data_IF_016691534291
#
_entry.id   IF_016691534291
#
_cell.length_a   1.000
_cell.length_b   1.000
_cell.length_c   1.000
_cell.angle_alpha   90.00
_cell.angle_beta   90.00
_cell.angle_gamma   90.00
#
_symmetry.space_group_name_H-M   'P 1'
#
loop_
_entity.id
_entity.type
_entity.pdbx_description
1 polymer ?
#
# COMPACT_ATOMS: atom_id res chain seq x y z
N UNK A 1 -15.92 -14.69 -9.25
CA UNK A 1 -14.72 -14.36 -9.08
C UNK A 1 -13.60 -13.70 -10.05
N UNK A 2 -12.80 -12.78 -10.36
CA UNK A 2 -11.97 -11.84 -11.05
C UNK A 2 -10.52 -12.47 -10.22
N UNK A 3 -9.75 -13.25 -11.43
CA UNK A 3 -8.76 -13.34 -11.21
C UNK A 3 -7.40 -12.37 -11.72
N UNK A 4 -6.53 -11.57 -11.69
CA UNK A 4 -5.23 -10.88 -12.01
C UNK A 4 -4.41 -11.26 -11.77
N UNK A 5 -2.92 -11.26 -12.30
CA UNK A 5 -1.67 -11.13 -12.50
C UNK A 5 -1.33 -9.56 -11.38
N UNK A 6 -0.80 -9.60 -10.15
CA UNK A 6 0.06 -8.54 -9.49
C UNK A 6 1.24 -8.60 -10.13
N UNK A 7 1.89 -7.56 -10.36
CA UNK A 7 3.56 -7.02 -11.12
C UNK A 7 4.29 -5.91 -10.66
N UNK A 8 3.43 -5.47 -9.40
CA UNK A 8 4.54 -4.41 -8.53
C UNK A 8 3.53 -4.74 -7.46
N UNK A 9 4.79 -4.46 -6.11
CA UNK A 9 4.05 -4.77 -4.39
C UNK A 9 4.93 -3.20 -4.06
N UNK A 10 4.00 -2.76 -3.40
CA UNK A 10 4.70 -1.53 -2.90
C UNK A 10 4.07 -1.71 -1.45
N UNK A 11 4.51 -0.61 -0.25
CA UNK A 11 4.27 -0.29 1.25
C UNK A 11 4.28 1.39 1.37
N UNK A 12 3.45 1.94 1.36
CA UNK A 12 3.71 3.55 1.55
C UNK A 12 3.73 3.71 2.84
N UNK A 13 4.48 4.66 3.93
CA UNK A 13 4.63 4.62 5.36
C UNK A 13 3.94 6.18 5.01
N UNK A 14 3.48 6.39 6.70
CA UNK A 14 2.64 7.84 6.62
C UNK A 14 3.36 8.99 5.79
N UNK A 15 5.04 9.10 5.89
CA UNK A 15 5.24 9.94 5.47
C UNK A 15 5.95 10.20 4.08
N UNK A 16 4.93 9.11 3.14
CA UNK A 16 4.90 8.81 2.08
C UNK A 16 6.26 8.56 1.44
N UNK A 17 7.06 8.14 1.96
CA UNK A 17 8.27 6.80 1.82
C UNK A 17 7.46 5.74 1.26
N UNK A 18 8.50 5.20 0.12
CA UNK A 18 8.06 3.97 -0.32
C UNK A 18 9.16 2.96 -0.37
N UNK A 19 8.40 1.64 -0.11
CA UNK A 19 9.16 0.55 0.13
C UNK A 19 8.64 -0.64 -1.15
N UNK A 20 9.66 -0.42 -2.00
CA UNK A 20 9.03 -1.66 -3.36
C UNK A 20 9.64 -3.08 -2.82
N UNK A 21 9.00 -4.30 -3.19
CA UNK A 21 9.67 -5.76 -3.10
C UNK A 21 9.35 -6.30 -4.68
N UNK A 22 10.50 -6.44 -4.83
CA UNK A 22 10.61 -7.09 -6.01
C UNK A 22 9.83 -8.60 -6.08
N UNK A 23 8.71 -8.93 -6.33
CA UNK A 23 7.78 -9.86 -6.49
C UNK A 23 8.31 -10.95 -7.59
N UNK A 24 8.58 -12.41 -6.86
CA UNK A 24 8.78 -13.36 -7.57
C UNK A 24 7.38 -14.46 -9.00
N UNK A 25 6.47 -14.14 -7.49
CA UNK A 25 5.21 -14.09 -8.45
C UNK A 25 3.77 -13.57 -7.55
N UNK A 26 2.82 -13.26 -8.18
CA UNK A 26 1.82 -12.86 -7.20
C UNK A 26 0.48 -12.86 -8.33
N UNK A 27 -0.77 -13.29 -7.30
CA UNK A 27 -1.98 -13.26 -7.86
C UNK A 27 -2.51 -12.10 -6.71
N UNK A 28 -3.89 -11.28 -7.01
CA UNK A 28 -4.95 -10.70 -6.98
C UNK A 28 -5.92 -10.82 -7.50
N UNK A 29 -6.97 -11.37 -6.31
CA UNK A 29 -8.15 -11.85 -6.30
C UNK A 29 -9.41 -10.42 -6.28
N UNK A 30 -10.18 -10.14 -7.04
CA UNK A 30 -11.66 -9.43 -6.63
C UNK A 30 -12.87 -10.57 -5.88
N UNK A 31 -12.88 -10.49 -4.61
CA UNK A 31 -14.00 -10.71 -3.71
C UNK A 31 -14.92 -10.57 -4.39
N UNK A 32 -15.41 -10.83 -5.51
CA UNK A 32 -17.13 -10.58 -6.37
C UNK A 32 -17.85 -11.03 -5.17
N UNK A 33 -18.98 -9.72 -4.51
CA UNK A 33 -19.78 -10.06 -3.89
C UNK A 33 -19.89 -9.53 -2.07
N UNK A 34 -18.50 -9.13 -1.43
CA UNK A 34 -17.96 -8.82 -0.37
C UNK A 34 -17.63 -7.11 -0.53
N UNK A 35 -18.07 -6.88 -1.46
CA UNK A 35 -18.12 -4.90 -1.61
C UNK A 35 -16.61 -5.03 -1.96
N UNK A 36 -16.23 -4.12 -1.31
CA UNK A 36 -14.77 -4.00 -1.76
C UNK A 36 -13.16 -4.53 -1.20
N UNK A 37 -13.88 -5.47 -0.58
CA UNK A 37 -12.93 -7.13 -0.56
C UNK A 37 -11.97 -6.89 -1.67
N UNK A 38 -10.73 -7.82 -1.11
CA UNK A 38 -9.63 -8.21 -2.48
C UNK A 38 -9.11 -9.32 -1.85
N UNK A 39 -8.29 -10.34 -2.20
CA UNK A 39 -7.20 -11.13 -1.90
C UNK A 39 -5.60 -11.22 -2.37
N UNK A 40 -4.91 -10.94 -2.00
CA UNK A 40 -3.79 -10.73 -2.59
C UNK A 40 -2.29 -11.91 -1.93
N UNK A 41 -1.46 -12.69 -3.09
CA UNK A 41 -0.75 -13.45 -2.55
C UNK A 41 0.02 -13.36 -3.67
N UNK A 42 1.37 -12.79 -2.65
CA UNK A 42 2.63 -12.53 -2.92
C UNK A 42 4.00 -13.15 -3.07
N UNK A 43 4.95 -14.19 -3.41
CA UNK A 43 6.32 -14.67 -3.55
C UNK A 43 7.27 -13.93 -3.37
N UNK A 44 8.07 -13.43 -2.19
CA UNK A 44 9.52 -12.42 -2.24
C UNK A 44 10.30 -12.84 -1.05
N UNK A 45 11.25 -12.12 -1.62
CA UNK A 45 12.54 -12.63 -0.54
C UNK A 45 12.32 -13.19 0.39
N UNK A 46 12.91 -14.21 1.32
CA UNK A 46 12.18 -14.65 2.98
C UNK A 46 13.28 -13.38 3.61
N UNK A 47 13.84 -12.55 2.81
CA UNK A 47 14.71 -11.92 3.55
C UNK A 47 14.33 -10.71 5.01
N UNK A 48 13.16 -10.30 4.39
CA UNK A 48 11.94 -9.48 4.92
C UNK A 48 10.74 -10.16 6.10
N UNK A 49 11.07 -11.78 6.54
CA UNK A 49 10.23 -12.48 7.18
C UNK A 49 10.04 -11.91 8.74
N UNK A 50 10.85 -11.42 9.24
CA UNK A 50 10.55 -11.01 10.96
C UNK A 50 10.03 -9.58 10.22
N UNK A 51 10.05 -8.84 9.35
CA UNK A 51 9.06 -7.83 9.06
C UNK A 51 7.70 -7.85 8.69
N UNK A 52 7.34 -8.55 7.89
CA UNK A 52 5.77 -9.21 7.34
C UNK A 52 5.16 -9.99 8.53
N UNK A 53 6.20 -10.57 9.52
CA UNK A 53 5.69 -11.59 9.96
C UNK A 53 5.50 -10.32 11.48
N UNK A 54 6.15 -9.63 11.35
CA UNK A 54 5.41 -8.29 12.58
C UNK A 54 4.09 -7.63 12.40
N UNK A 55 3.93 -7.50 11.04
CA UNK A 55 2.96 -6.86 10.52
C UNK A 55 1.49 -7.75 10.88
N UNK A 56 1.81 -8.96 10.73
CA UNK A 56 0.32 -9.77 11.12
C UNK A 56 0.52 -10.09 12.35
N UNK A 57 1.35 -10.26 13.36
CA UNK A 57 0.88 -10.18 14.68
C UNK A 57 0.10 -9.03 15.31
N UNK A 58 1.00 -7.94 14.66
CA UNK A 58 0.25 -6.56 15.35
C UNK A 58 -0.75 -6.63 14.63
N UNK A 59 -1.12 -7.33 13.35
CA UNK A 59 -2.38 -6.82 12.60
C UNK A 59 -2.65 -5.32 11.74
N UNK A 60 -1.06 -5.02 11.92
CA UNK A 60 -1.31 -3.45 11.04
C UNK A 60 -1.99 -3.44 10.28
N UNK A 61 -2.11 -2.35 9.76
CA UNK A 61 -2.67 -1.68 8.61
C UNK A 61 -1.83 -1.09 7.60
N UNK A 62 -1.56 -1.89 6.28
CA UNK A 62 -1.01 -1.20 5.48
C UNK A 62 -1.41 -0.83 4.58
N UNK A 63 -0.61 0.47 4.65
CA UNK A 63 -1.44 1.40 2.75
C UNK A 63 -0.56 0.90 1.52
N UNK A 64 -0.68 0.11 0.82
CA UNK A 64 -0.37 -0.59 -0.31
C UNK A 64 -1.24 0.01 -1.64
N UNK A 65 0.06 -0.68 -2.56
CA UNK A 65 0.28 -0.11 -3.93
C UNK A 65 0.15 -1.89 -4.71
N UNK A 66 -0.33 -1.76 -4.96
CA UNK A 66 -0.37 -2.90 -6.45
C UNK A 66 -0.72 -2.48 -7.76
N UNK A 67 0.29 -2.95 -8.82
CA UNK A 67 0.12 -3.14 -10.35
C UNK A 67 -0.43 -3.99 -11.00
N UNK A 68 -1.46 -4.00 -11.50
CA UNK A 68 -1.99 -5.06 -11.79
C UNK A 68 -2.23 -5.29 -13.31
N UNK A 69 -2.12 -6.94 -13.55
CA UNK A 69 -1.92 -6.76 -15.06
C UNK A 69 -0.40 -6.46 -16.14
N UNK A 70 -0.05 -5.39 -15.73
CA UNK A 70 0.63 -4.65 -17.04
C UNK A 70 1.55 -3.52 -15.98
N UNK A 71 3.11 -3.42 -15.94
CA UNK A 71 3.79 -2.69 -14.75
C UNK A 71 3.55 -1.69 -15.65
N UNK A 72 3.25 -0.70 -16.75
CA UNK A 72 2.63 0.33 -17.01
C UNK A 72 1.65 0.98 -17.07
N UNK A 73 0.63 -0.07 -15.97
CA UNK A 73 -0.72 0.34 -15.31
C UNK A 73 -0.18 1.45 -14.12
N UNK A 74 -1.24 2.30 -13.77
CA UNK A 74 -1.32 3.16 -12.72
C UNK A 74 -1.79 1.88 -11.22
N UNK A 75 -1.02 2.05 -10.39
CA UNK A 75 -1.24 1.08 -9.39
C UNK A 75 -2.70 1.24 -8.34
N UNK A 76 -3.06 0.56 -8.33
CA UNK A 76 -4.28 0.24 -7.20
C UNK A 76 -4.02 0.34 -5.89
N UNK A 77 -5.23 1.11 -4.99
CA UNK A 77 -4.56 1.56 -3.72
C UNK A 77 -5.42 0.86 -2.77
N UNK A 78 -5.09 -0.11 -1.85
CA UNK A 78 -5.39 -0.69 -0.80
C UNK A 78 -4.76 -0.53 0.64
N UNK A 79 -6.37 -0.95 1.23
CA UNK A 79 -5.81 -0.94 2.75
C UNK A 79 -5.49 -2.56 2.87
N UNK A 80 -4.47 -2.98 3.66
CA UNK A 80 -4.19 -4.39 3.95
C UNK A 80 -3.66 -4.63 5.19
N UNK A 81 -3.93 -5.68 5.89
CA UNK A 81 -3.85 -6.74 6.54
C UNK A 81 -2.87 -7.55 6.04
N UNK A 82 -1.76 -8.54 6.77
CA UNK A 82 -1.03 -9.80 6.49
C UNK A 82 -1.86 -11.04 7.10
N UNK A 83 -2.49 -11.97 6.53
CA UNK A 83 -3.26 -13.11 6.85
C UNK A 83 -2.32 -14.37 7.46
N UNK A 84 -1.41 -13.95 6.41
CA UNK A 84 -0.49 -15.66 6.38
C UNK A 84 1.08 -14.96 5.99
N UNK A 85 1.84 -15.87 6.80
CA UNK A 85 3.27 -15.93 6.19
C UNK A 85 3.97 -16.70 6.21
N UNK A 86 4.16 -17.36 4.63
CA UNK A 86 4.72 -18.83 5.18
C UNK A 86 6.27 -18.36 4.48
N UNK A 87 7.39 -19.29 5.07
CA UNK A 87 8.65 -19.50 5.51
C UNK A 87 8.80 -20.60 4.31
N UNK A 88 10.03 -20.00 3.25
CA UNK A 88 10.31 -20.92 2.45
C UNK A 88 12.11 -21.01 2.54
N UNK A 89 12.80 -21.79 1.69
CA UNK A 89 14.41 -21.97 2.15
C UNK A 89 14.79 -20.65 1.22
N UNK A 90 14.61 -19.89 0.33
CA UNK A 90 14.61 -18.29 -0.04
C UNK A 90 13.79 -17.30 -0.20
N UNK A 91 12.49 -17.46 0.02
CA UNK A 91 11.69 -16.83 -0.61
C UNK A 91 10.17 -17.27 0.55
N UNK A 92 9.41 -16.30 0.45
CA UNK A 92 8.06 -16.40 1.69
C UNK A 92 7.19 -16.36 0.53
N UNK A 93 6.03 -16.87 0.51
CA UNK A 93 4.41 -16.39 0.59
C UNK A 93 3.71 -15.32 1.89
N UNK A 94 3.36 -14.41 0.72
CA UNK A 94 2.79 -13.27 2.02
C UNK A 94 1.04 -13.72 1.32
N UNK A 95 0.41 -13.57 2.25
CA UNK A 95 -1.30 -13.98 2.20
C UNK A 95 -2.13 -12.15 2.86
N UNK A 96 -2.25 -11.25 1.99
CA UNK A 96 -3.05 -10.10 2.27
C UNK A 96 -5.22 -9.95 2.44
N UNK A 97 -5.24 -9.50 3.30
CA UNK A 97 -6.60 -8.70 2.78
C UNK A 97 -6.89 -7.80 2.92
N UNK A 98 -6.82 -7.50 1.69
CA UNK A 98 -7.07 -5.92 0.93
C UNK A 98 -8.44 -5.62 0.89
N UNK A 99 -8.71 -4.17 0.89
CA UNK A 99 -9.87 -3.03 0.66
C UNK A 99 -9.23 -2.28 -0.21
N UNK A 100 -10.00 -2.59 -1.41
CA UNK A 100 -9.37 -1.32 -2.57
C UNK A 100 -10.35 0.45 -1.93
N UNK A 101 -9.28 1.49 -2.08
CA UNK A 101 -10.10 2.73 -2.15
C UNK A 101 -9.14 3.83 -3.56
N UNK A 102 -10.36 4.58 -3.24
CA UNK A 102 -9.78 5.81 -4.36
C UNK A 102 -9.33 7.08 -3.70
N UNK A 103 -8.88 7.72 -4.49
CA UNK A 103 -8.06 9.20 -3.81
C UNK A 103 -9.30 10.32 -3.65
N UNK A 104 -9.53 10.72 -2.50
CA UNK A 104 -10.42 12.25 -2.62
C UNK A 104 -9.93 12.95 -4.18
N UNK A 105 -10.94 13.42 -4.26
CA UNK A 105 -10.53 14.67 -5.40
C UNK A 105 -10.08 15.91 -5.26
N UNK A 106 -10.32 15.89 -4.07
CA UNK A 106 -9.32 17.30 -3.35
C UNK A 106 -7.89 16.70 -2.43
N UNK A 107 -7.35 15.86 -2.82
CA UNK A 107 -5.94 15.40 -2.25
C UNK A 107 -4.78 16.09 -2.34
N UNK A 108 -5.08 17.10 -3.37
CA UNK A 108 -3.95 17.79 -3.74
C UNK A 108 -3.67 19.26 -2.64
N UNK A 109 -5.74 19.40 -2.31
CA UNK A 109 -5.33 20.60 -1.91
C UNK A 109 -5.65 20.63 -0.02
N UNK A 110 -5.74 19.47 0.14
CA UNK A 110 -5.64 18.80 1.40
C UNK A 110 -4.41 18.64 1.83
N UNK A 111 -3.57 17.86 0.98
CA UNK A 111 -1.86 17.41 1.26
C UNK A 111 -1.43 18.97 1.27
N UNK A 112 -1.65 20.11 0.72
CA UNK A 112 -1.30 21.25 0.66
C UNK A 112 -1.21 22.24 2.04
N UNK A 113 -2.55 21.67 2.75
CA UNK A 113 -2.89 22.03 3.80
C UNK A 113 -2.28 21.64 5.13
N UNK A 114 -2.01 20.22 5.04
CA UNK A 114 -1.67 19.39 6.80
C UNK A 114 0.18 19.49 6.26
N UNK A 115 0.32 20.29 4.96
CA UNK A 115 2.00 20.35 4.98
C UNK A 115 2.10 21.54 5.54
N UNK A 116 1.72 22.59 5.29
CA UNK A 116 1.64 24.37 5.60
C UNK A 116 1.30 24.03 7.06
N UNK A 117 0.43 23.35 7.55
CA UNK A 117 -0.01 23.57 8.97
C UNK A 117 1.10 23.05 9.73
N UNK A 118 2.09 21.97 9.37
CA UNK A 118 2.81 21.30 9.76
C UNK A 118 4.31 22.21 10.17
N UNK A 119 4.20 23.66 9.23
CA UNK A 119 4.90 24.60 9.49
C UNK A 119 5.96 24.52 8.11
N UNK A 120 6.00 23.54 7.10
CA UNK A 120 6.89 23.75 5.53
C UNK A 120 7.03 24.85 5.32
N UNK A 121 7.48 25.68 4.81
CA UNK A 121 8.28 26.44 3.92
C UNK A 121 8.62 26.13 2.52
N UNK A 122 9.04 27.29 1.76
CA UNK A 122 9.50 27.24 0.57
C UNK A 122 10.09 26.00 0.23
N UNK A 123 11.69 25.83 -0.10
CA UNK A 123 11.75 24.29 -1.37
C UNK A 123 11.43 23.25 -0.36
N UNK A 124 11.39 22.79 0.97
CA UNK A 124 11.56 21.98 1.93
C UNK A 124 9.66 22.01 1.67
N UNK A 125 8.79 22.51 1.41
CA UNK A 125 7.37 22.22 1.17
C UNK A 125 7.47 21.43 -0.30
N UNK A 126 7.94 21.93 -1.37
CA UNK A 126 7.80 21.98 -2.64
C UNK A 126 8.64 20.35 -3.03
N UNK A 127 9.72 19.93 -2.07
CA UNK A 127 10.00 19.14 -2.59
C UNK A 127 9.15 17.76 -1.54
N UNK A 128 8.42 18.17 -0.28
CA UNK A 128 7.89 17.47 0.24
C UNK A 128 6.39 16.89 -0.69
N UNK A 129 6.00 18.05 -1.22
CA UNK A 129 4.63 18.28 -1.84
C UNK A 129 4.44 17.14 -3.00
N UNK A 130 5.53 17.54 -3.85
CA UNK A 130 5.77 16.51 -4.70
C UNK A 130 6.16 15.22 -4.79
N UNK A 131 6.81 14.92 -3.68
CA UNK A 131 7.41 13.43 -3.26
C UNK A 131 5.75 12.89 -2.53
N UNK A 132 5.27 13.36 -2.10
CA UNK A 132 3.91 12.77 -1.63
C UNK A 132 2.82 13.04 -2.64
N UNK A 133 2.57 13.91 -3.92
CA UNK A 133 1.80 13.84 -4.82
C UNK A 133 2.38 12.36 -5.55
N UNK A 134 3.33 11.55 -5.50
CA UNK A 134 3.71 10.60 -6.37
C UNK A 134 3.91 8.82 -5.45
N UNK A 135 3.70 9.33 -4.23
CA UNK A 135 3.48 7.98 -3.17
C UNK A 135 1.86 7.95 -2.68
N UNK A 136 1.39 9.37 -3.03
CA UNK A 136 0.06 9.37 -2.08
C UNK A 136 -0.55 8.67 -1.09
N UNK A 137 0.25 8.97 0.05
CA UNK A 137 -0.03 8.30 1.62
C UNK A 137 -1.19 9.16 1.91
N UNK A 138 -1.69 8.24 2.87
CA UNK A 138 -2.87 8.66 3.53
C UNK A 138 -2.54 10.49 4.68
N UNK A 139 -3.36 11.01 4.24
CA UNK A 139 -3.77 12.02 5.00
C UNK A 139 -3.71 11.73 6.48
N UNK A 140 -3.94 12.53 7.36
CA UNK A 140 -3.21 12.73 8.89
C UNK A 140 -5.40 12.61 9.09
N UNK A 141 -6.00 13.47 8.61
CA UNK A 141 -7.51 13.76 8.54
C UNK A 141 -8.00 11.98 8.42
N UNK A 142 -7.58 11.21 7.65
CA UNK A 142 -7.88 9.85 7.20
C UNK A 142 -7.94 9.00 8.07
N UNK A 143 -6.91 9.44 9.21
CA UNK A 143 -6.87 8.49 10.02
C UNK A 143 -8.21 8.38 11.00
N UNK A 144 -8.66 9.37 11.71
CA UNK A 144 -9.18 9.96 12.44
C UNK A 144 -11.03 9.29 12.13
N UNK A 145 -11.23 9.60 10.77
CA UNK A 145 -12.41 8.94 10.37
C UNK A 145 -12.88 7.86 10.70
N UNK A 146 -11.84 6.80 10.96
CA UNK A 146 -11.95 5.15 10.86
C UNK A 146 -11.46 4.84 12.10
N UNK A 147 -11.77 5.27 13.50
CA UNK A 147 -12.21 4.92 14.54
C UNK A 147 -13.61 5.00 15.36
#
# INVERSE_FOLDING_TARGET
MKTFKAVRFQIVNENGGVSEYEIEDGVIINKEGSGTGWLLEIVISNEHYETFKTYMDDKQLLDIRVVITRPANDPALFDATVKNVANFKKSMSVVFECHIYTLRQVYAESLLEELVDDGLTGEELKKTFNRMMQSKPKLKEEKFERN
#
